data_IF_100288637403
#
_entry.id   IF_100288637403
#
_cell.length_a   1.000
_cell.length_b   1.000
_cell.length_c   1.000
_cell.angle_alpha   90.00
_cell.angle_beta   90.00
_cell.angle_gamma   90.00
#
_symmetry.space_group_name_H-M   'P 1'
#
loop_
_entity.id
_entity.type
_entity.pdbx_description
1 polymer ?
#
# COMPACT_ATOMS: atom_id res chain seq x y z
N UNK A 1 85.24 -12.23 16.30
CA UNK A 1 83.93 -12.49 16.67
C UNK A 1 82.77 -12.03 16.70
N UNK A 2 82.61 -10.84 16.88
CA UNK A 2 81.66 -9.80 17.40
C UNK A 2 81.07 -9.15 16.11
N UNK A 3 81.30 -8.68 14.71
CA UNK A 3 80.35 -8.38 13.90
C UNK A 3 79.31 -9.38 12.97
N UNK A 4 79.71 -10.59 13.01
CA UNK A 4 79.54 -11.55 12.30
C UNK A 4 77.63 -12.03 13.00
N UNK A 5 77.88 -11.81 14.58
CA UNK A 5 77.10 -12.20 15.65
C UNK A 5 75.82 -11.12 15.71
N UNK A 6 76.41 -9.99 15.66
CA UNK A 6 75.40 -8.59 15.77
C UNK A 6 75.03 -8.79 14.36
N UNK A 7 74.86 -9.07 13.12
CA UNK A 7 74.83 -9.22 11.97
C UNK A 7 73.55 -10.07 11.95
N UNK A 8 73.41 -10.97 12.48
CA UNK A 8 72.67 -12.40 12.44
C UNK A 8 71.60 -11.64 13.91
N UNK A 9 71.87 -11.64 14.71
CA UNK A 9 70.90 -10.92 15.64
C UNK A 9 69.90 -9.90 14.88
N UNK A 10 70.68 -9.15 14.20
CA UNK A 10 70.03 -7.58 13.79
C UNK A 10 68.90 -8.52 12.72
N UNK A 11 69.64 -8.99 11.98
CA UNK A 11 68.62 -9.63 10.51
C UNK A 11 67.66 -10.74 11.17
N UNK A 12 67.55 -11.57 12.16
CA UNK A 12 67.08 -12.35 13.02
C UNK A 12 65.49 -11.24 13.67
N UNK A 13 66.04 -10.55 14.21
CA UNK A 13 65.39 -9.12 14.82
C UNK A 13 64.25 -8.43 14.11
N UNK A 14 64.95 -8.22 12.39
CA UNK A 14 64.61 -7.36 10.98
C UNK A 14 63.27 -8.36 10.76
N UNK A 15 63.61 -9.74 10.87
CA UNK A 15 63.02 -10.81 10.28
C UNK A 15 61.29 -10.81 11.22
N UNK A 16 61.89 -11.09 12.15
CA UNK A 16 60.59 -10.84 13.12
C UNK A 16 60.08 -10.19 13.21
N UNK A 17 60.03 -8.98 13.34
CA UNK A 17 59.42 -7.58 12.91
C UNK A 17 58.27 -7.34 11.87
N UNK A 18 59.30 -7.95 10.74
CA UNK A 18 58.53 -8.11 9.34
C UNK A 18 57.09 -9.28 9.39
N UNK A 19 57.37 -10.44 10.24
CA UNK A 19 56.65 -11.32 10.49
C UNK A 19 55.07 -10.83 11.01
N UNK A 20 55.43 -10.20 12.15
CA UNK A 20 54.76 -9.71 13.20
C UNK A 20 53.79 -8.73 12.79
N UNK A 21 54.13 -7.78 11.25
CA UNK A 21 53.43 -7.10 10.90
C UNK A 21 52.60 -7.82 10.14
N UNK A 22 52.03 -8.76 9.72
CA UNK A 22 51.53 -9.69 8.55
C UNK A 22 49.61 -9.57 9.48
N UNK A 23 48.75 -9.05 10.63
CA UNK A 23 48.02 -9.27 10.69
C UNK A 23 47.27 -7.50 10.84
N UNK A 24 48.02 -6.61 10.04
CA UNK A 24 47.09 -5.34 9.36
C UNK A 24 45.90 -5.94 8.74
N UNK A 25 44.67 -6.05 9.60
CA UNK A 25 43.48 -6.34 9.41
C UNK A 25 43.37 -4.44 8.42
N UNK A 26 42.64 -4.34 7.46
CA UNK A 26 42.80 -2.66 7.15
C UNK A 26 41.42 -2.65 7.07
N UNK A 27 40.94 -2.54 8.47
CA UNK A 27 39.72 -2.21 8.41
C UNK A 27 39.82 -0.33 9.02
N UNK A 28 38.84 0.24 8.34
CA UNK A 28 38.65 1.37 8.51
C UNK A 28 37.74 2.00 9.25
N UNK A 29 37.81 2.96 10.30
CA UNK A 29 37.11 3.88 10.77
C UNK A 29 36.89 5.01 10.63
N UNK A 30 36.23 5.80 10.71
CA UNK A 30 36.07 7.46 10.70
C UNK A 30 34.65 7.74 11.32
N UNK A 31 35.59 9.01 12.55
CA UNK A 31 34.32 9.18 13.40
C UNK A 31 34.88 9.91 14.69
N UNK A 32 34.71 10.04 15.71
CA UNK A 32 34.95 10.28 17.49
C UNK A 32 35.90 9.36 17.95
N UNK A 33 35.95 8.17 17.35
CA UNK A 33 36.94 7.47 18.14
C UNK A 33 37.46 6.31 16.99
N UNK A 34 38.70 6.71 16.22
CA UNK A 34 39.27 6.18 15.03
C UNK A 34 39.69 4.88 15.37
N UNK A 35 40.40 4.39 16.62
CA UNK A 35 40.71 3.92 16.79
C UNK A 35 40.23 2.46 17.52
N UNK A 36 38.90 2.51 17.70
CA UNK A 36 38.38 1.36 17.76
C UNK A 36 37.16 1.05 17.49
N UNK A 37 37.32 0.20 16.18
CA UNK A 37 36.40 -0.35 15.16
C UNK A 37 36.09 -1.51 15.64
N UNK A 38 34.39 -2.20 15.38
CA UNK A 38 33.79 -3.41 15.74
C UNK A 38 34.33 -4.32 15.38
N UNK A 39 35.30 -5.02 15.89
CA UNK A 39 35.72 -6.12 15.00
C UNK A 39 35.01 -7.15 13.84
N UNK A 40 33.68 -6.85 14.01
CA UNK A 40 32.74 -7.55 12.96
C UNK A 40 32.80 -6.65 11.37
N UNK A 41 33.35 -5.04 11.47
CA UNK A 41 33.15 -4.53 10.63
C UNK A 41 34.34 -4.21 9.92
N UNK A 42 34.43 -3.87 8.17
CA UNK A 42 35.53 -3.54 7.59
C UNK A 42 35.55 -2.29 7.68
N UNK A 43 34.37 -1.47 7.37
CA UNK A 43 34.36 -0.08 7.52
C UNK A 43 33.36 0.63 8.68
N UNK A 44 33.58 1.17 9.30
CA UNK A 44 32.33 2.03 9.64
C UNK A 44 32.89 3.99 9.98
N UNK A 45 31.39 4.39 9.44
CA UNK A 45 31.39 5.97 9.65
C UNK A 45 30.45 6.41 10.42
N UNK A 46 30.44 7.13 11.51
CA UNK A 46 30.04 7.61 12.33
C UNK A 46 29.70 9.25 12.34
N UNK A 47 28.54 9.38 12.38
CA UNK A 47 28.07 10.85 12.84
C UNK A 47 28.37 11.05 14.12
N UNK A 48 28.48 12.45 14.04
CA UNK A 48 29.07 13.50 15.78
C UNK A 48 27.49 12.87 16.55
N UNK A 49 26.52 12.62 16.25
CA UNK A 49 25.54 11.82 17.42
C UNK A 49 25.63 10.27 17.20
N UNK A 50 25.97 9.96 18.77
CA UNK A 50 26.03 8.89 19.14
C UNK A 50 24.86 8.03 18.68
N UNK A 51 25.61 7.06 18.62
CA UNK A 51 25.15 5.75 18.11
C UNK A 51 24.42 6.05 16.33
N UNK A 52 24.61 7.07 15.80
CA UNK A 52 24.32 6.87 14.05
C UNK A 52 25.84 6.54 13.42
N UNK A 53 25.28 5.38 12.57
CA UNK A 53 26.88 4.64 11.85
C UNK A 53 26.57 4.16 10.36
N UNK A 54 27.00 4.31 9.24
CA UNK A 54 27.14 3.45 8.63
C UNK A 54 28.12 2.50 8.68
N UNK A 55 27.90 1.39 8.42
CA UNK A 55 28.99 0.19 8.59
C UNK A 55 28.65 -1.25 7.72
N UNK A 56 30.26 -1.51 6.98
CA UNK A 56 30.25 -2.85 6.73
C UNK A 56 30.57 -3.89 7.27
N UNK A 57 29.82 -4.83 7.14
CA UNK A 57 30.30 -6.32 8.02
C UNK A 57 31.38 -7.18 7.04
N UNK A 58 32.58 -7.25 8.03
CA UNK A 58 33.31 -7.74 7.19
C UNK A 58 33.22 -9.93 6.73
N UNK A 59 32.30 -10.10 7.63
CA UNK A 59 31.83 -11.72 6.75
C UNK A 59 30.70 -11.86 5.74
N UNK A 60 30.00 -11.00 6.32
CA UNK A 60 28.61 -10.70 5.01
C UNK A 60 28.65 -9.98 4.23
N UNK A 61 29.40 -8.74 4.28
CA UNK A 61 29.47 -7.70 3.23
C UNK A 61 28.25 -6.60 3.54
N UNK A 62 27.13 -7.21 4.40
CA UNK A 62 25.98 -6.79 4.71
C UNK A 62 26.48 -4.92 5.25
N UNK A 63 25.37 -4.19 4.65
CA UNK A 63 25.48 -2.67 4.99
C UNK A 63 24.99 -2.21 6.03
N UNK A 64 24.79 -1.39 7.01
CA UNK A 64 24.37 -1.40 7.82
C UNK A 64 24.12 0.57 7.93
N UNK A 65 23.05 0.86 8.16
CA UNK A 65 23.14 2.39 7.84
C UNK A 65 21.65 2.48 9.31
N UNK A 66 22.39 2.90 10.68
CA UNK A 66 21.97 3.38 11.82
C UNK A 66 21.71 5.22 12.06
N UNK A 67 20.64 5.21 11.32
CA UNK A 67 20.21 6.83 11.53
C UNK A 67 19.42 7.73 12.45
N UNK A 68 18.70 6.43 12.92
CA UNK A 68 17.87 6.89 13.93
C UNK A 68 16.37 6.77 13.43
N UNK A 69 16.56 6.04 11.89
CA UNK A 69 15.12 6.72 11.13
C UNK A 69 14.90 4.97 10.56
N UNK A 70 15.34 4.54 11.16
CA UNK A 70 15.84 2.72 10.61
C UNK A 70 14.12 2.05 11.58
N UNK A 71 13.94 0.89 10.98
CA UNK A 71 12.55 0.09 11.32
C UNK A 71 12.78 -1.06 10.60
N UNK A 72 11.61 -2.36 11.43
CA UNK A 72 11.61 -3.33 10.67
C UNK A 72 10.47 -3.08 9.16
N UNK A 73 11.11 -3.45 7.50
CA UNK A 73 10.11 -2.83 6.65
C UNK A 73 10.33 -1.65 6.24
N UNK A 74 10.97 -0.96 6.58
CA UNK A 74 11.40 0.38 5.63
C UNK A 74 12.53 0.11 4.84
N UNK A 75 12.31 1.32 4.25
CA UNK A 75 13.19 0.94 2.81
C UNK A 75 14.08 2.39 2.91
N UNK A 76 15.42 2.37 2.48
CA UNK A 76 15.89 3.86 2.53
C UNK A 76 15.77 4.24 1.29
N UNK A 77 15.56 5.74 1.42
CA UNK A 77 14.75 6.61 0.33
C UNK A 77 15.58 8.00 0.57
N UNK A 78 15.71 8.60 -0.54
CA UNK A 78 16.40 10.07 -0.61
C UNK A 78 14.86 11.00 -0.83
N UNK A 79 15.55 11.78 -0.05
CA UNK A 79 14.34 13.27 0.10
C UNK A 79 14.79 14.22 -1.22
N UNK A 80 14.64 15.17 -1.03
CA UNK A 80 14.44 16.41 -2.54
C UNK A 80 15.81 16.97 -2.66
N UNK A 81 16.64 16.70 -1.38
CA UNK A 81 18.05 17.42 -1.42
C UNK A 81 19.24 16.26 -1.63
N UNK A 82 19.15 15.19 -1.89
CA UNK A 82 19.68 13.71 -1.84
C UNK A 82 19.70 13.13 -0.52
N UNK A 83 19.71 13.88 0.87
CA UNK A 83 19.31 13.07 2.09
C UNK A 83 19.16 11.90 1.87
N UNK A 84 19.65 10.72 2.40
CA UNK A 84 18.85 9.62 2.48
C UNK A 84 18.33 9.26 3.96
N UNK A 85 16.95 8.63 4.27
CA UNK A 85 16.84 7.88 5.37
C UNK A 85 15.65 6.74 5.28
N UNK A 86 15.52 5.74 6.90
CA UNK A 86 14.71 4.96 6.43
C UNK A 86 12.84 5.43 6.54
N UNK A 87 12.51 5.47 5.20
CA UNK A 87 10.88 5.35 5.42
C UNK A 87 10.12 4.11 5.64
N UNK A 88 8.93 4.44 6.27
CA UNK A 88 8.28 3.34 5.79
C UNK A 88 7.73 3.28 4.54
N UNK A 89 8.59 1.76 3.68
CA UNK A 89 8.29 1.74 2.38
C UNK A 89 6.30 1.91 2.29
N UNK A 90 6.23 2.71 1.25
CA UNK A 90 4.68 2.93 1.05
C UNK A 90 3.68 1.72 1.36
N UNK A 91 3.89 1.29 2.50
CA UNK A 91 3.09 0.23 3.49
C UNK A 91 1.63 0.85 3.25
N UNK A 92 0.96 0.10 2.46
CA UNK A 92 -0.49 0.71 2.22
C UNK A 92 -0.65 1.52 1.25
N UNK A 93 -0.68 1.40 0.42
CA UNK A 93 -1.60 2.42 -0.84
C UNK A 93 -3.01 2.15 0.35
N UNK A 94 -3.65 3.23 0.29
CA UNK A 94 -4.73 3.34 1.41
C UNK A 94 -6.00 2.58 0.40
N UNK A 95 -6.29 1.46 0.89
CA UNK A 95 -7.40 0.40 0.22
C UNK A 95 -7.91 -0.15 0.68
N UNK A 96 -9.48 -0.44 0.50
CA UNK A 96 -10.44 -1.08 1.48
C UNK A 96 -11.02 -2.11 0.08
N UNK A 97 -11.76 -2.81 1.10
CA UNK A 97 -12.34 -4.16 0.49
C UNK A 97 -13.37 -4.09 1.34
N UNK A 98 -15.03 -3.89 0.53
CA UNK A 98 -16.52 -4.30 1.05
C UNK A 98 -17.33 -5.10 0.44
N UNK A 99 -17.82 -5.53 0.97
CA UNK A 99 -18.97 -6.15 0.15
C UNK A 99 -20.41 -6.63 1.32
N UNK A 100 -21.36 -7.09 0.58
CA UNK A 100 -22.47 -7.35 1.06
C UNK A 100 -22.83 -8.75 0.50
N UNK A 101 -24.16 -9.24 0.95
CA UNK A 101 -24.74 -10.66 0.24
C UNK A 101 -26.61 -9.80 0.07
N UNK A 102 -26.82 -11.06 -0.17
CA UNK A 102 -28.44 -10.65 -0.92
C UNK A 102 -29.71 -10.44 0.70
N UNK A 103 -28.89 -10.44 1.76
CA UNK A 103 -29.76 -10.48 3.27
C UNK A 103 -29.21 -9.16 3.77
N UNK A 104 -28.26 -8.44 2.84
CA UNK A 104 -27.61 -7.13 3.94
C UNK A 104 -28.34 -6.22 3.13
N UNK A 105 -28.87 -5.89 2.24
CA UNK A 105 -28.68 -4.85 1.21
C UNK A 105 -29.98 -4.82 -0.13
N UNK A 106 -31.22 -4.58 0.21
CA UNK A 106 -32.16 -4.11 -0.42
C UNK A 106 -32.53 -3.45 -1.25
N UNK A 107 -31.65 -3.85 -2.46
CA UNK A 107 -31.74 -2.71 -3.78
C UNK A 107 -33.15 -2.18 -4.01
N UNK A 108 -33.48 -0.89 -3.47
CA UNK A 108 -34.88 -0.47 -3.82
C UNK A 108 -35.36 0.33 -5.25
N UNK A 109 -35.95 -0.18 -5.86
CA UNK A 109 -36.26 0.51 -6.78
C UNK A 109 -36.94 1.76 -6.91
N UNK A 110 -36.54 2.99 -7.03
CA UNK A 110 -37.26 4.24 -7.30
C UNK A 110 -36.98 5.08 -8.30
N UNK A 111 -35.91 5.35 -9.11
CA UNK A 111 -34.91 6.07 -10.20
C UNK A 111 -34.66 6.65 -9.09
N UNK A 112 -34.24 6.35 -8.07
CA UNK A 112 -33.00 7.53 -7.35
C UNK A 112 -31.71 6.62 -6.89
N UNK A 113 -31.03 6.82 -7.49
CA UNK A 113 -28.85 6.30 -6.79
C UNK A 113 -28.96 6.57 -5.51
N UNK A 114 -29.09 5.25 -4.93
CA UNK A 114 -28.41 5.53 -3.85
C UNK A 114 -27.38 4.33 -3.42
N UNK A 115 -26.24 5.18 -2.51
CA UNK A 115 -24.89 4.26 -2.43
C UNK A 115 -25.19 3.25 -1.63
N UNK A 116 -24.36 2.10 -1.69
CA UNK A 116 -24.88 0.48 -1.50
C UNK A 116 -23.89 0.60 -0.07
N UNK A 117 -24.63 0.35 0.79
CA UNK A 117 -24.22 0.16 1.84
C UNK A 117 -23.66 -1.26 2.48
N UNK A 118 -22.47 -1.48 2.56
CA UNK A 118 -21.62 -2.85 2.31
C UNK A 118 -20.68 -3.25 3.58
N UNK A 119 -20.95 -4.02 4.07
CA UNK A 119 -19.44 -4.35 5.16
C UNK A 119 -18.37 -4.36 5.10
N UNK A 120 -17.13 -3.53 5.86
CA UNK A 120 -15.71 -3.53 5.61
C UNK A 120 -15.54 -4.40 5.60
N UNK A 121 -14.59 -5.71 4.47
CA UNK A 121 -13.69 -6.77 4.96
C UNK A 121 -12.35 -6.75 5.47
N UNK A 122 -12.41 -5.98 4.72
CA UNK A 122 -10.57 -5.88 4.57
C UNK A 122 -10.03 -4.42 4.79
N UNK A 123 -9.89 -4.13 5.28
CA UNK A 123 -9.07 -2.46 5.54
C UNK A 123 -7.75 -2.39 6.51
N UNK A 124 -6.84 -3.63 5.66
CA UNK A 124 -5.55 -3.40 6.51
C UNK A 124 -4.72 -2.51 5.53
N UNK A 125 -5.36 -2.19 5.33
CA UNK A 125 -4.26 -0.80 4.72
C UNK A 125 -4.93 0.53 4.28
N UNK A 126 -6.57 0.67 4.65
CA UNK A 126 -7.09 2.03 4.86
C UNK A 126 -6.76 2.70 6.38
N UNK A 127 -6.69 4.33 6.94
CA UNK A 127 -6.77 4.65 7.79
C UNK A 127 -7.90 4.41 8.23
N UNK A 128 -8.20 3.72 9.48
CA UNK A 128 -9.02 3.34 10.53
C UNK A 128 -10.48 4.34 10.29
N UNK A 129 -11.45 4.17 9.20
CA UNK A 129 -12.69 4.81 9.50
C UNK A 129 -12.77 5.40 7.70
N UNK A 130 -12.08 5.35 7.20
CA UNK A 130 -11.70 6.04 5.56
C UNK A 130 -13.04 5.15 4.93
N UNK A 131 -13.59 4.12 4.89
CA UNK A 131 -14.70 3.15 3.97
C UNK A 131 -15.71 3.45 5.67
N UNK A 132 -16.68 3.82 5.40
CA UNK A 132 -18.22 4.47 6.26
C UNK A 132 -19.65 3.40 5.97
N UNK A 133 -19.33 2.24 6.71
CA UNK A 133 -20.44 1.06 6.33
C UNK A 133 -21.80 1.50 6.61
N UNK A 134 -22.33 2.57 7.27
CA UNK A 134 -23.04 3.07 7.29
C UNK A 134 -23.93 4.21 6.13
N UNK A 135 -22.94 5.20 5.61
CA UNK A 135 -23.63 5.90 4.34
C UNK A 135 -22.79 5.26 3.19
N UNK A 136 -22.27 4.33 3.12
CA UNK A 136 -21.65 3.71 1.56
C UNK A 136 -20.60 4.31 1.23
N UNK A 137 -19.73 4.76 2.01
CA UNK A 137 -18.60 6.30 1.31
C UNK A 137 -17.33 5.94 1.70
N UNK A 138 -16.48 5.93 0.80
CA UNK A 138 -15.20 5.49 1.48
C UNK A 138 -14.82 7.57 0.87
N UNK A 139 -14.05 7.81 2.33
CA UNK A 139 -13.38 9.13 2.39
C UNK A 139 -12.26 8.73 1.68
N UNK A 140 -11.64 9.63 1.24
CA UNK A 140 -10.33 9.87 0.16
C UNK A 140 -9.62 10.57 1.69
N UNK A 141 -8.05 9.68 1.91
CA UNK A 141 -7.52 9.81 3.13
C UNK A 141 -6.36 10.72 2.82
N UNK A 142 -6.04 10.73 1.53
CA UNK A 142 -4.72 11.59 1.31
C UNK A 142 -4.59 11.52 -0.73
N UNK A 143 -4.20 12.95 -1.25
CA UNK A 143 -4.30 13.39 -2.62
C UNK A 143 -3.62 12.54 -3.43
N UNK A 144 -4.44 12.30 -4.42
CA UNK A 144 -3.41 11.14 -5.42
C UNK A 144 -4.56 10.32 -6.08
N UNK A 145 -4.11 9.25 -7.12
CA UNK A 145 -4.48 8.48 -7.67
C UNK A 145 -5.23 7.10 -7.44
N UNK A 146 -6.46 7.01 -7.75
CA UNK A 146 -7.33 6.06 -6.80
C UNK A 146 -7.87 5.23 -8.02
N UNK A 147 -8.16 3.74 -7.93
CA UNK A 147 -8.74 2.89 -8.80
C UNK A 147 -9.80 2.32 -8.28
N UNK A 148 -10.99 2.50 -8.11
CA UNK A 148 -12.47 2.52 -7.87
C UNK A 148 -13.01 0.88 -8.63
N UNK A 149 -13.55 -0.20 -7.62
CA UNK A 149 -14.21 -1.15 -8.37
C UNK A 149 -15.52 -1.21 -8.21
N UNK A 150 -16.49 -1.43 -8.40
CA UNK A 150 -17.94 -1.67 -8.16
C UNK A 150 -18.24 -3.22 -9.00
N UNK A 151 -18.74 -4.10 -8.08
CA UNK A 151 -19.61 -5.09 -8.81
C UNK A 151 -20.86 -5.43 -8.56
N UNK A 152 -21.50 -5.84 -8.74
CA UNK A 152 -22.88 -6.57 -8.56
C UNK A 152 -23.67 -7.45 -9.16
N UNK A 153 -23.76 -8.72 -8.52
CA UNK A 153 -24.96 -9.56 -9.04
C UNK A 153 -26.51 -9.05 -9.11
N UNK A 154 -27.07 -9.00 -9.80
CA UNK A 154 -28.72 -9.27 -9.75
C UNK A 154 -29.36 -9.48 -10.07
N UNK A 155 -30.62 -10.18 -9.62
CA UNK A 155 -31.88 -11.15 -9.66
C UNK A 155 -32.81 -10.71 -9.77
N UNK A 156 -33.52 -10.44 -11.34
CA UNK A 156 -35.05 -9.69 -11.18
C UNK A 156 -36.28 -11.18 -10.54
N UNK A 157 -36.54 -10.52 -9.95
CA UNK A 157 -37.48 -11.72 -8.54
C UNK A 157 -39.07 -10.77 -8.93
N UNK A 158 -38.92 -10.33 -10.11
CA UNK A 158 -40.70 -9.55 -9.76
C UNK A 158 -41.68 -11.09 -9.89
N UNK A 159 -42.26 -10.84 -8.68
CA UNK A 159 -43.61 -11.85 -8.43
C UNK A 159 -44.60 -11.25 -9.18
N UNK A 160 -45.09 -12.47 -10.50
CA UNK A 160 -46.24 -12.16 -11.13
C UNK A 160 -46.35 -11.41 -12.33
N UNK A 161 -45.33 -10.89 -12.76
CA UNK A 161 -46.03 -10.01 -13.48
C UNK A 161 -44.71 -10.49 -15.26
N UNK A 162 -44.78 -9.95 -16.34
CA UNK A 162 -44.07 -9.94 -17.75
C UNK A 162 -43.57 -8.19 -17.77
N UNK A 163 -42.56 -8.07 -17.21
CA UNK A 163 -41.53 -6.90 -17.35
C UNK A 163 -40.19 -6.66 -17.15
N UNK A 164 -39.86 -6.29 -17.81
CA UNK A 164 -38.05 -6.28 -18.04
C UNK A 164 -37.47 -5.33 -17.20
N UNK A 165 -35.96 -4.91 -16.42
CA UNK A 165 -35.89 -4.11 -15.74
C UNK A 165 -34.11 -3.91 -16.20
N UNK A 166 -33.85 -2.77 -16.56
CA UNK A 166 -32.59 -2.03 -16.23
C UNK A 166 -32.26 -2.33 -14.98
N UNK A 167 -31.13 -2.12 -14.52
CA UNK A 167 -30.01 -1.87 -13.66
C UNK A 167 -28.70 -1.03 -13.76
N UNK A 168 -28.60 0.04 -13.47
CA UNK A 168 -27.30 1.05 -13.70
C UNK A 168 -26.88 0.66 -12.43
N UNK A 169 -25.21 1.24 -12.37
CA UNK A 169 -24.22 1.20 -11.68
C UNK A 169 -23.32 2.06 -11.75
N UNK A 170 -23.05 2.73 -10.40
CA UNK A 170 -22.11 4.08 -11.01
C UNK A 170 -21.23 4.23 -9.62
N UNK A 171 -20.05 4.65 -9.95
CA UNK A 171 -18.98 5.25 -9.23
C UNK A 171 -19.24 6.62 -9.02
N UNK A 172 -19.57 7.32 -8.13
CA UNK A 172 -19.79 9.01 -7.84
C UNK A 172 -18.49 9.72 -6.99
N UNK A 173 -18.11 10.51 -7.14
CA UNK A 173 -17.67 11.35 -6.24
C UNK A 173 -18.16 12.44 -6.09
N UNK A 174 -18.31 13.02 -4.76
CA UNK A 174 -19.04 14.15 -4.04
C UNK A 174 -18.53 15.21 -4.96
N UNK A 175 -17.11 15.52 -4.97
CA UNK A 175 -16.61 16.55 -5.85
C UNK A 175 -16.20 17.05 -7.39
N UNK A 176 -16.33 15.18 -7.99
CA UNK A 176 -16.22 15.27 -9.54
C UNK A 176 -17.37 14.69 -9.78
N UNK A 177 -18.70 14.14 -9.24
CA UNK A 177 -19.63 13.73 -9.69
C UNK A 177 -19.54 12.78 -10.28
N UNK A 178 -19.99 12.04 -11.64
CA UNK A 178 -20.37 10.31 -12.10
C UNK A 178 -19.19 10.61 -12.79
N UNK A 179 -17.89 9.00 -12.01
CA UNK A 179 -16.73 9.02 -12.06
C UNK A 179 -16.80 7.55 -13.43
N UNK A 180 -18.08 6.29 -13.21
CA UNK A 180 -18.03 5.90 -14.00
C UNK A 180 -19.53 5.41 -14.08
N UNK A 181 -19.80 4.69 -14.70
CA UNK A 181 -21.46 4.26 -15.13
C UNK A 181 -21.76 2.73 -16.19
N UNK A 182 -22.32 2.05 -15.45
CA UNK A 182 -22.91 0.69 -16.29
C UNK A 182 -24.34 0.62 -16.02
N UNK A 183 -24.62 0.39 -17.73
CA UNK A 183 -26.23 -0.09 -17.35
C UNK A 183 -26.22 -1.96 -17.73
N UNK A 184 -27.00 -2.65 -17.02
CA UNK A 184 -27.57 -4.06 -17.90
C UNK A 184 -28.59 -4.05 -18.77
N UNK A 185 -28.13 -5.27 -19.72
CA UNK A 185 -29.32 -5.54 -20.83
C UNK A 185 -30.37 -5.59 -20.33
N UNK A 186 -31.66 -5.42 -20.45
CA UNK A 186 -32.96 -5.51 -20.24
C UNK A 186 -33.11 -6.91 -19.29
N UNK A 187 -33.35 -7.02 -18.02
CA UNK A 187 -33.25 -8.62 -17.70
C UNK A 187 -34.99 -8.55 -17.21
N UNK A 188 -34.80 -10.33 -18.02
CA UNK A 188 -36.71 -10.58 -17.35
C UNK A 188 -36.61 -11.60 -16.81
N UNK A 189 -37.73 -11.75 -16.21
CA UNK A 189 -38.11 -12.20 -14.85
C UNK A 189 -37.41 -13.47 -14.70
N UNK A 190 -36.59 -14.00 -13.68
CA UNK A 190 -35.85 -15.31 -13.42
C UNK A 190 -34.43 -15.34 -13.86
N UNK A 191 -33.96 -14.07 -14.51
CA UNK A 191 -32.80 -14.01 -15.19
C UNK A 191 -31.82 -13.02 -14.38
N UNK A 192 -30.37 -13.61 -13.69
CA UNK A 192 -29.68 -12.85 -13.38
C UNK A 192 -28.62 -12.02 -14.19
N UNK A 193 -27.81 -10.87 -13.86
CA UNK A 193 -26.84 -10.24 -14.84
C UNK A 193 -25.71 -10.06 -13.39
N UNK A 194 -24.42 -10.17 -14.04
CA UNK A 194 -23.13 -9.25 -13.63
C UNK A 194 -23.36 -8.01 -14.22
N UNK A 195 -22.66 -7.43 -13.48
CA UNK A 195 -22.37 -6.42 -13.84
C UNK A 195 -21.06 -5.13 -12.92
N UNK A 196 -20.12 -4.61 -13.91
CA UNK A 196 -19.32 -4.13 -13.30
C UNK A 196 -18.62 -2.77 -13.77
N UNK A 197 -18.35 -1.74 -12.86
CA UNK A 197 -17.80 -0.47 -12.65
C UNK A 197 -16.56 -0.37 -12.35
N UNK A 198 -15.74 0.43 -13.45
CA UNK A 198 -14.25 1.09 -12.83
C UNK A 198 -13.74 1.93 -13.08
N UNK A 199 -13.17 3.20 -12.13
CA UNK A 199 -12.69 4.17 -12.35
C UNK A 199 -11.51 4.36 -11.53
N UNK A 200 -10.83 5.40 -12.48
CA UNK A 200 -9.26 5.62 -11.96
C UNK A 200 -8.76 7.25 -12.54
N UNK A 201 -9.09 7.91 -11.38
CA UNK A 201 -8.96 9.29 -11.17
C UNK A 201 -8.54 9.35 -9.61
N UNK A 202 -7.48 10.87 -10.26
CA UNK A 202 -6.83 11.77 -9.00
C UNK A 202 -7.59 12.07 -8.36
N UNK A 203 -7.91 12.06 -6.76
CA UNK A 203 -8.86 12.70 -5.87
C UNK A 203 -8.26 13.37 -4.62
N UNK A 204 -8.65 14.06 -4.23
CA UNK A 204 -8.10 14.96 -2.73
C UNK A 204 -8.80 14.34 -1.98
N UNK A 205 -7.64 14.64 -1.04
CA UNK A 205 -8.15 13.98 0.58
C UNK A 205 -9.45 14.84 0.95
N UNK A 206 -10.41 13.77 1.90
CA UNK A 206 -11.41 14.75 2.33
C UNK A 206 -12.86 13.86 1.21
N UNK A 207 -12.40 13.79 -0.49
CA UNK A 207 -13.69 13.41 -1.28
C UNK A 207 -14.16 12.17 -0.52
N UNK A 208 -15.14 12.24 -1.10
CA UNK A 208 -15.99 10.90 -0.52
C UNK A 208 -16.44 10.23 -2.22
N UNK A 209 -16.55 9.27 -2.13
CA UNK A 209 -16.60 8.28 -3.20
C UNK A 209 -17.24 6.86 -2.98
N UNK A 210 -18.94 7.02 -3.43
CA UNK A 210 -19.45 5.52 -3.25
C UNK A 210 -19.96 4.72 -4.43
N UNK A 211 -20.17 3.88 -4.12
CA UNK A 211 -20.75 2.44 -5.27
C UNK A 211 -22.44 2.88 -5.44
N UNK A 212 -22.97 3.08 -6.31
CA UNK A 212 -24.29 3.50 -6.25
C UNK A 212 -25.27 2.50 -7.20
N UNK A 213 -26.00 1.79 -6.78
CA UNK A 213 -26.91 1.48 -7.56
C UNK A 213 -28.48 1.92 -8.20
N UNK A 214 -29.10 1.62 -9.12
CA UNK A 214 -30.59 2.45 -9.67
C UNK A 214 -30.91 0.98 -10.60
N UNK A 215 -32.26 0.77 -10.12
CA UNK A 215 -33.05 0.04 -10.68
C UNK A 215 -34.11 0.98 -11.62
N UNK A 216 -34.34 1.02 -13.02
CA UNK A 216 -35.65 1.52 -13.52
C UNK A 216 -36.53 0.21 -13.90
N UNK A 217 -37.79 1.22 -13.82
CA UNK A 217 -38.41 0.29 -14.15
C UNK A 217 -38.97 0.73 -15.54
N UNK A 218 -39.27 -0.17 -16.60
CA UNK A 218 -39.83 -0.57 -18.01
C UNK A 218 -41.02 -0.38 -17.36
N UNK A 219 -42.48 0.55 -18.24
CA UNK A 219 -43.65 0.85 -18.09
C UNK A 219 -44.43 -0.73 -17.42
N UNK A 220 -45.17 -0.55 -16.47
CA UNK A 220 -46.20 -1.51 -16.05
C UNK A 220 -46.26 -2.24 -14.57
N UNK A 221 -45.02 -1.98 -14.25
CA UNK A 221 -44.38 -3.53 -13.07
C UNK A 221 -44.53 -2.70 -11.37
N UNK A 222 -44.99 -3.29 -10.45
CA UNK A 222 -44.40 -2.79 -9.25
C UNK A 222 -43.47 -2.49 -9.06
N UNK A 223 -42.90 -1.86 -7.38
CA UNK A 223 -41.80 -1.47 -7.35
C UNK A 223 -41.31 -2.87 -6.54
N UNK A 224 -41.12 -4.02 -7.54
CA UNK A 224 -40.46 -5.25 -6.35
C UNK A 224 -39.12 -5.64 -6.09
N UNK A 225 -38.52 -5.73 -5.33
CA UNK A 225 -36.99 -6.01 -5.14
C UNK A 225 -36.20 -6.58 -6.24
N UNK A 226 -34.95 -5.85 -6.86
CA UNK A 226 -34.22 -6.63 -7.17
C UNK A 226 -33.36 -7.05 -6.14
N UNK A 227 -33.15 -8.56 -5.78
CA UNK A 227 -32.31 -8.96 -5.06
C UNK A 227 -30.91 -8.92 -5.56
N UNK A 228 -30.01 -8.71 -5.07
CA UNK A 228 -28.53 -8.83 -5.17
C UNK A 228 -27.61 -10.00 -4.54
N UNK A 229 -27.35 -10.61 -5.40
CA UNK A 229 -26.55 -12.12 -5.35
C UNK A 229 -25.66 -11.58 -4.48
N UNK A 230 -24.94 -10.90 -5.06
CA UNK A 230 -23.25 -10.61 -3.98
C UNK A 230 -23.38 -8.94 -4.80
N UNK A 231 -22.52 -8.44 -3.97
CA UNK A 231 -22.08 -6.88 -3.96
C UNK A 231 -20.86 -6.82 -3.53
N UNK A 232 -20.03 -5.84 -4.15
CA UNK A 232 -18.65 -5.68 -4.32
C UNK A 232 -18.45 -4.76 -4.12
N UNK A 233 -17.81 -3.41 -2.95
CA UNK A 233 -17.07 -2.39 -3.73
C UNK A 233 -15.57 -2.20 -3.05
N UNK A 234 -14.63 -1.94 -3.97
CA UNK A 234 -13.46 -1.86 -3.43
C UNK A 234 -12.46 -0.40 -3.57
N UNK A 235 -11.49 0.24 -3.19
CA UNK A 235 -10.72 0.86 -4.00
C UNK A 235 -9.48 1.27 -3.19
N UNK A 236 -8.46 1.66 -4.16
CA UNK A 236 -7.01 1.40 -3.63
C UNK A 236 -6.19 2.75 -4.92
N UNK A 237 -5.28 3.34 -3.86
CA UNK A 237 -4.75 4.96 -4.39
C UNK A 237 -3.52 3.96 -4.66
N UNK A 238 -2.76 3.99 -6.02
CA UNK A 238 -1.69 3.48 -7.01
C UNK A 238 -0.50 4.10 -6.93
N UNK A 239 -0.60 5.58 -6.24
CA UNK A 239 0.22 6.66 -7.04
C UNK A 239 1.22 6.96 -5.33
N UNK A 240 1.41 6.02 -4.14
CA UNK A 240 1.49 6.22 -2.86
C UNK A 240 3.17 5.74 -2.47
N UNK A 241 3.93 5.52 -3.83
CA UNK A 241 5.98 6.01 -3.70
C UNK A 241 5.94 7.19 -4.24
N UNK A 242 4.91 8.07 -4.20
CA UNK A 242 5.64 9.23 -4.39
C UNK A 242 5.66 10.51 -3.49
N UNK A 243 6.50 10.29 -2.68
CA UNK A 243 7.36 11.94 -2.07
C UNK A 243 8.24 11.93 -2.54
#
# INVERSE_FOLDING_TARGET
MTTQFKSIITGGLLSAALLLSSSLMAQVKIGSNPTTIDPNNNLEVEASTPGRKTAINKTTGQVTITDGTEGAGKVFTSDANGGGSWQTSGAGCASFDAKGDNTTTPVVSTGVYTPVKLIANNVAYSPSGAYNSATGEYTVPENGFYIFHGSVGTYNVAIGTTGSRNTSIDLVSASKGLLSHTVSPELVYGVGAWQDVTSANYLTAGDKVSFQINSDHVSGVKPDSVTTAAIFFSGTRVDCNKN
#
